data_IF_837879932682
#
_entry.id   IF_837879932682
#
_cell.length_a   1.000
_cell.length_b   1.000
_cell.length_c   1.000
_cell.angle_alpha   90.00
_cell.angle_beta   90.00
_cell.angle_gamma   90.00
#
_symmetry.space_group_name_H-M   'P 1'
#
loop_
_entity.id
_entity.type
_entity.pdbx_description
1 polymer ?
#
# COMPACT_ATOMS: atom_id res chain seq x y z
N UNK A 1 -15.08 -14.88 -6.74
CA UNK A 1 -14.66 -13.77 -5.44
C UNK A 1 -13.92 -13.10 -5.41
N UNK A 2 -14.29 -12.49 -4.09
CA UNK A 2 -13.10 -11.20 -3.61
C UNK A 2 -11.83 -12.11 -2.46
N UNK A 3 -10.54 -11.85 -3.01
CA UNK A 3 -9.87 -12.32 -2.35
C UNK A 3 -8.92 -10.88 -1.81
N UNK A 4 -9.18 -10.62 -0.66
CA UNK A 4 -8.95 -9.65 0.28
C UNK A 4 -7.37 -10.11 1.32
N UNK A 5 -6.57 -9.49 1.51
CA UNK A 5 -5.20 -9.36 2.33
C UNK A 5 -4.85 -8.05 2.82
N UNK A 6 -5.12 -7.66 3.79
CA UNK A 6 -5.00 -6.62 4.74
C UNK A 6 -3.64 -6.83 5.75
N UNK A 7 -3.11 -5.79 5.22
CA UNK A 7 -1.68 -5.21 6.30
C UNK A 7 -1.19 -4.19 7.23
N UNK A 8 -1.58 -4.32 8.52
CA UNK A 8 -1.60 -2.75 8.94
C UNK A 8 -0.41 -2.83 10.07
N UNK A 9 0.75 -2.25 10.26
CA UNK A 9 1.54 -1.96 10.99
C UNK A 9 1.90 -0.67 11.70
N UNK A 10 1.93 -0.83 12.82
CA UNK A 10 1.80 0.07 13.90
C UNK A 10 3.07 -0.25 14.17
N UNK A 11 3.04 -1.92 15.48
CA UNK A 11 4.11 -1.88 15.99
C UNK A 11 5.27 -2.24 15.46
N UNK A 12 6.89 -1.81 15.49
CA UNK A 12 8.02 -2.48 14.94
C UNK A 12 8.35 -3.69 16.15
N UNK A 13 9.47 -4.04 15.61
CA UNK A 13 10.29 -5.60 16.44
C UNK A 13 11.59 -4.37 16.44
N UNK A 14 12.28 -4.06 15.31
CA UNK A 14 13.24 -3.18 15.90
C UNK A 14 13.04 -1.57 16.33
N UNK A 15 13.58 -1.03 17.65
CA UNK A 15 12.95 -0.12 18.50
C UNK A 15 13.89 1.09 18.11
N UNK A 16 14.28 0.78 16.75
CA UNK A 16 15.19 2.52 15.55
C UNK A 16 14.08 2.70 14.91
N UNK A 17 12.99 1.88 14.47
CA UNK A 17 11.91 2.00 13.75
C UNK A 17 10.57 2.97 14.73
N UNK A 18 10.01 4.13 14.56
CA UNK A 18 9.10 4.88 15.38
C UNK A 18 7.66 4.30 15.04
N UNK A 19 7.03 4.07 15.92
CA UNK A 19 5.65 3.31 15.68
C UNK A 19 4.49 4.53 14.92
N UNK A 20 3.86 3.89 14.37
CA UNK A 20 2.52 4.10 13.96
C UNK A 20 1.59 4.07 14.71
N UNK A 21 -0.08 5.08 14.33
CA UNK A 21 -0.92 5.40 15.54
C UNK A 21 -2.15 4.57 14.68
N UNK A 22 -2.36 4.19 13.44
CA UNK A 22 -3.74 3.69 12.73
C UNK A 22 -3.00 3.31 11.76
N UNK A 23 -2.20 2.42 11.16
CA UNK A 23 -2.00 1.67 10.52
C UNK A 23 -2.83 0.12 10.59
N UNK A 24 -2.58 -0.56 11.92
CA UNK A 24 -3.56 -1.55 12.34
C UNK A 24 -4.92 -1.48 12.55
N UNK A 25 -5.10 0.12 13.18
CA UNK A 25 -6.56 0.57 12.85
C UNK A 25 -7.44 0.75 11.22
N UNK A 26 -6.67 1.10 10.17
CA UNK A 26 -6.86 1.46 9.17
C UNK A 26 -6.84 0.05 8.07
N UNK A 27 -6.17 -0.73 8.89
CA UNK A 27 -6.27 -2.21 7.92
C UNK A 27 -7.45 -2.90 8.57
N UNK A 28 -7.71 -2.65 9.82
CA UNK A 28 -8.89 -3.68 10.91
C UNK A 28 -10.36 -2.85 9.88
N UNK A 29 -10.35 -1.89 10.01
CA UNK A 29 -11.53 -0.93 9.20
C UNK A 29 -11.62 -1.20 7.55
N UNK A 30 -10.82 -1.76 6.66
CA UNK A 30 -10.38 -2.00 5.19
C UNK A 30 -11.36 -3.62 5.56
N UNK A 31 -10.98 -4.48 6.34
CA UNK A 31 -11.49 -5.70 6.22
C UNK A 31 -12.76 -5.76 6.90
N UNK A 32 -13.66 -5.01 7.98
CA UNK A 32 -14.82 -4.75 8.00
C UNK A 32 -15.68 -4.26 6.68
N UNK A 33 -14.66 -3.25 5.81
CA UNK A 33 -15.60 -2.72 4.70
C UNK A 33 -15.80 -3.89 3.36
N UNK A 34 -14.80 -4.66 3.57
CA UNK A 34 -13.84 -5.99 3.09
C UNK A 34 -15.49 -7.25 3.27
N UNK A 35 -15.80 -7.00 4.27
CA UNK A 35 -17.01 -8.18 5.03
C UNK A 35 -18.44 -8.10 5.16
N UNK A 36 -18.75 -6.91 4.32
CA UNK A 36 -20.07 -6.77 3.74
C UNK A 36 -20.36 -7.31 2.27
N UNK A 37 -19.50 -7.86 1.32
CA UNK A 37 -19.32 -8.73 0.08
C UNK A 37 -19.76 -9.83 1.20
N UNK A 38 -20.71 -11.05 0.52
CA UNK A 38 -21.43 -11.78 1.24
C UNK A 38 -20.50 -13.13 1.26
N UNK A 39 -20.44 -13.68 2.32
CA UNK A 39 -19.37 -14.62 2.94
C UNK A 39 -19.10 -15.47 2.24
N UNK A 40 -19.76 -15.96 1.32
CA UNK A 40 -19.59 -17.09 0.67
C UNK A 40 -18.96 -16.23 -1.15
N UNK A 41 -18.69 -15.08 -1.07
CA UNK A 41 -17.75 -14.85 -2.01
C UNK A 41 -16.70 -13.84 -1.90
N UNK A 42 -16.50 -13.78 -0.73
CA UNK A 42 -15.17 -13.61 0.29
C UNK A 42 -14.26 -14.36 0.42
N UNK A 43 -12.59 -14.05 0.65
CA UNK A 43 -12.20 -14.44 1.40
C UNK A 43 -11.03 -13.65 2.11
N UNK A 44 -10.73 -12.99 3.20
CA UNK A 44 -10.01 -11.85 3.70
C UNK A 44 -9.32 -12.78 4.65
N UNK A 45 -7.83 -12.13 4.61
CA UNK A 45 -6.62 -12.68 5.32
C UNK A 45 -6.09 -11.36 6.28
N UNK A 46 -6.17 -10.74 7.12
CA UNK A 46 -5.68 -9.77 7.91
C UNK A 46 -4.46 -9.90 8.66
N UNK A 47 -3.36 -9.26 8.38
CA UNK A 47 -1.85 -9.53 9.32
C UNK A 47 -1.54 -8.24 9.84
N UNK A 48 -1.35 -8.18 11.30
CA UNK A 48 -1.40 -7.06 12.47
C UNK A 48 -0.20 -6.91 13.03
N UNK A 49 0.68 -5.70 13.15
CA UNK A 49 1.33 -6.08 13.62
C UNK A 49 2.69 -7.46 13.91
N UNK A 50 2.77 -7.76 14.56
CA UNK A 50 3.58 -9.21 15.30
C UNK A 50 3.52 -10.08 14.15
N UNK A 51 1.95 -10.31 13.84
CA UNK A 51 1.18 -10.86 12.68
C UNK A 51 2.14 -10.57 11.14
N UNK A 52 2.04 -9.55 11.19
CA UNK A 52 2.64 -8.87 9.91
C UNK A 52 4.63 -8.92 9.57
N UNK A 53 4.47 -9.81 9.78
CA UNK A 53 5.94 -10.32 9.76
C UNK A 53 6.35 -10.41 7.99
N UNK A 54 7.32 -10.24 7.41
CA UNK A 54 8.13 -10.19 6.12
C UNK A 54 7.78 -11.40 5.80
N UNK A 55 8.16 -12.50 6.47
CA UNK A 55 7.72 -13.88 6.14
C UNK A 55 6.05 -14.24 6.37
N UNK A 56 5.46 -13.68 6.61
CA UNK A 56 4.05 -14.09 6.81
C UNK A 56 3.08 -13.15 5.37
N UNK A 57 3.84 -11.94 5.15
CA UNK A 57 3.37 -11.30 4.00
C UNK A 57 3.64 -12.24 2.88
N UNK A 58 5.14 -12.81 2.76
CA UNK A 58 5.32 -13.39 1.28
C UNK A 58 4.21 -14.30 1.85
N UNK A 59 3.98 -15.19 2.51
CA UNK A 59 3.38 -16.59 2.23
C UNK A 59 2.37 -16.53 1.74
N UNK A 60 1.51 -15.15 2.45
CA UNK A 60 0.08 -15.12 2.09
C UNK A 60 -0.39 -14.37 0.64
N UNK A 61 0.46 -13.34 0.46
CA UNK A 61 0.74 -13.09 -0.94
C UNK A 61 1.50 -13.88 -1.76
N UNK A 62 2.81 -14.11 -1.85
CA UNK A 62 3.50 -14.94 -2.62
C UNK A 62 3.36 -16.09 -3.20
N UNK A 63 2.90 -17.02 -2.02
CA UNK A 63 2.29 -18.09 -2.20
C UNK A 63 0.90 -18.90 -2.05
N UNK A 64 0.18 -18.24 -1.21
CA UNK A 64 -1.05 -18.91 -1.14
C UNK A 64 -2.00 -18.28 -1.94
N UNK A 65 -1.60 -17.12 -2.03
CA UNK A 65 -3.08 -16.05 -2.63
C UNK A 65 -3.06 -16.56 -4.06
N UNK A 66 -1.44 -16.81 -5.05
CA UNK A 66 -1.89 -17.50 -5.96
C UNK A 66 -2.21 -19.06 -6.30
N UNK A 67 -2.08 -19.68 -5.73
CA UNK A 67 -2.89 -21.32 -5.39
C UNK A 67 -4.50 -20.82 -5.18
N UNK A 68 -5.29 -20.04 -5.05
CA UNK A 68 -6.23 -19.89 -4.35
C UNK A 68 -7.11 -19.23 -5.13
N UNK A 69 -6.63 -18.37 -6.07
CA UNK A 69 -7.39 -17.69 -7.18
C UNK A 69 -7.68 -18.32 -8.03
N UNK A 70 -8.75 -17.78 -9.34
CA UNK A 70 -9.42 -18.61 -10.31
C UNK A 70 -9.96 -17.02 -11.39
N UNK A 71 -9.59 -18.01 -12.26
CA UNK A 71 -9.97 -16.72 -13.54
C UNK A 71 -11.58 -15.73 -13.34
N UNK A 72 -11.59 -14.38 -13.59
CA UNK A 72 -12.89 -13.70 -13.13
C UNK A 72 -12.44 -13.57 -11.39
N UNK A 73 -12.12 -13.91 -10.72
CA UNK A 73 -11.73 -13.20 -9.14
C UNK A 73 -11.20 -11.97 -9.24
N UNK A 74 -11.46 -11.36 -8.14
CA UNK A 74 -10.98 -9.76 -7.79
C UNK A 74 -9.94 -10.12 -6.37
N UNK A 75 -8.62 -9.58 -6.96
CA UNK A 75 -7.86 -9.88 -5.64
C UNK A 75 -7.51 -7.96 -5.14
N UNK A 76 -7.93 -7.85 -4.24
CA UNK A 76 -7.59 -6.41 -3.19
C UNK A 76 -6.16 -6.60 -2.22
N UNK A 77 -4.77 -5.78 -2.55
CA UNK A 77 -3.71 -6.32 -1.54
C UNK A 77 -3.90 -4.74 -0.60
N UNK A 78 -3.85 -4.46 0.58
CA UNK A 78 -4.27 -3.52 1.19
C UNK A 78 -2.95 -3.68 1.99
N UNK A 79 -1.86 -2.12 1.95
CA UNK A 79 -1.12 -1.94 3.32
C UNK A 79 -1.04 -0.56 3.93
N UNK A 80 -1.29 -0.96 5.33
CA UNK A 80 -1.00 0.28 5.96
C UNK A 80 0.55 0.28 6.84
N UNK A 81 1.27 1.24 6.70
CA UNK A 81 2.51 1.14 7.41
C UNK A 81 3.78 2.08 6.88
N UNK A 82 5.20 1.82 7.61
CA UNK A 82 5.94 2.84 7.09
C UNK A 82 6.28 2.47 5.91
N UNK A 83 6.70 3.01 4.65
CA UNK A 83 7.62 3.03 3.64
C UNK A 83 8.78 3.36 3.75
N UNK A 84 10.22 2.63 2.88
CA UNK A 84 11.40 3.31 3.57
C UNK A 84 11.74 3.42 1.31
N UNK A 85 12.55 4.56 1.50
CA UNK A 85 13.19 4.70 0.07
C UNK A 85 14.60 4.11 0.45
N UNK A 86 15.34 3.53 -0.30
CA UNK A 86 16.72 3.30 0.01
C UNK A 86 17.43 2.63 -1.72
N UNK A 87 18.48 3.69 -1.60
CA UNK A 87 19.40 3.46 -2.80
C UNK A 87 20.10 2.21 -2.63
N UNK A 88 20.43 2.28 -4.31
CA UNK A 88 21.63 0.73 -4.56
C UNK A 88 22.94 1.88 -3.99
N UNK A 89 23.38 0.73 -3.25
CA UNK A 89 25.26 1.48 -3.16
C UNK A 89 25.69 1.22 -4.27
N UNK A 90 25.61 0.44 -5.99
CA UNK A 90 26.41 0.60 -6.84
C UNK A 90 25.75 1.93 -7.70
N UNK A 91 24.59 1.88 -7.45
CA UNK A 91 24.04 3.47 -8.17
C UNK A 91 23.12 4.44 -7.38
N UNK A 92 23.77 5.29 -6.97
CA UNK A 92 22.75 6.22 -6.00
C UNK A 92 21.58 6.53 -6.66
N UNK A 93 21.43 6.93 -7.72
CA UNK A 93 20.35 7.77 -8.47
C UNK A 93 19.23 6.62 -8.53
N UNK A 94 19.41 5.06 -8.20
CA UNK A 94 18.38 3.95 -8.26
C UNK A 94 18.27 3.75 -6.73
N UNK A 95 16.75 4.20 -6.67
CA UNK A 95 16.50 4.08 -4.98
C UNK A 95 15.17 3.43 -5.73
N UNK A 96 15.33 2.34 -4.55
CA UNK A 96 14.09 1.31 -4.28
C UNK A 96 13.28 1.76 -3.26
N UNK A 97 11.76 1.12 -3.46
CA UNK A 97 10.65 1.49 -2.46
C UNK A 97 10.54 0.16 -1.68
N UNK A 98 11.03 0.26 -0.22
CA UNK A 98 10.72 -0.92 0.65
C UNK A 98 9.45 -0.86 1.24
N UNK A 99 8.18 -1.17 1.33
CA UNK A 99 6.96 -1.62 2.75
C UNK A 99 7.60 -2.03 3.89
N UNK A 100 7.51 -1.62 4.84
CA UNK A 100 7.95 -2.63 6.01
C UNK A 100 7.22 -2.99 6.63
N UNK A 101 7.63 -4.29 7.34
CA UNK A 101 6.99 -5.19 7.73
C UNK A 101 7.39 -5.02 8.98
N UNK A 102 6.32 -5.60 10.42
CA UNK A 102 6.87 -5.24 11.89
C UNK A 102 7.96 -5.84 12.29
N UNK A 103 8.99 -7.23 11.65
CA UNK A 103 10.33 -7.84 11.67
C UNK A 103 11.60 -7.53 10.61
N UNK A 104 10.84 -6.15 10.28
CA UNK A 104 11.91 -5.18 9.40
C UNK A 104 13.04 -4.31 9.92
N UNK A 105 14.45 -4.53 9.78
CA UNK A 105 15.45 -4.17 11.16
C UNK A 105 15.77 -2.48 10.26
N UNK A 106 15.91 -1.56 10.87
CA UNK A 106 16.03 -0.20 10.20
C UNK A 106 17.62 -0.33 9.34
N UNK A 107 18.14 -0.84 9.69
CA UNK A 107 19.97 -1.21 9.40
C UNK A 107 19.89 -2.06 8.24
N UNK A 108 18.71 -3.19 7.95
CA UNK A 108 18.69 -4.03 6.99
C UNK A 108 17.43 -3.92 6.08
N UNK A 109 16.52 -2.99 5.99
CA UNK A 109 16.02 -3.05 5.05
C UNK A 109 16.08 -3.77 4.13
N UNK A 110 16.83 -3.48 2.83
CA UNK A 110 17.15 -4.21 1.66
C UNK A 110 16.72 -5.76 1.90
N UNK A 111 17.41 -6.92 3.13
CA UNK A 111 17.30 -7.95 3.19
C UNK A 111 15.68 -8.09 4.27
N UNK A 112 15.39 -7.40 5.16
CA UNK A 112 14.43 -7.82 5.73
C UNK A 112 12.85 -6.69 5.20
N UNK A 113 12.85 -5.80 4.86
CA UNK A 113 11.77 -4.88 3.90
C UNK A 113 11.35 -6.15 2.79
N UNK A 114 10.26 -5.43 2.36
CA UNK A 114 9.79 -5.94 0.89
C UNK A 114 9.42 -4.51 -0.12
N UNK A 115 10.90 -5.02 -1.35
CA UNK A 115 10.73 -4.26 -2.27
C UNK A 115 9.57 -3.93 -3.48
N UNK A 116 9.19 -2.62 -3.57
CA UNK A 116 7.74 -2.88 -4.67
C UNK A 116 8.53 -3.25 -6.13
N UNK A 117 9.99 -2.76 -6.05
CA UNK A 117 10.01 -2.82 -7.67
C UNK A 117 10.47 -4.29 -7.53
N UNK A 118 10.65 -5.02 -7.09
CA UNK A 118 11.13 -6.50 -7.61
C UNK A 118 10.17 -7.81 -6.62
N UNK A 119 9.93 -7.62 -5.45
CA UNK A 119 9.30 -8.73 -4.35
C UNK A 119 7.84 -8.47 -4.75
N UNK A 120 7.13 -7.40 -4.90
CA UNK A 120 5.29 -6.83 -5.16
C UNK A 120 5.39 -7.23 -7.01
N UNK A 121 6.43 -6.59 -7.47
CA UNK A 121 6.35 -6.86 -9.24
C UNK A 121 6.50 -8.04 -9.17
N UNK A 122 7.09 -9.59 -8.73
CA UNK A 122 6.63 -10.79 -8.31
C UNK A 122 5.42 -11.19 -8.18
N UNK A 123 4.87 -10.93 -7.20
CA UNK A 123 4.08 -11.77 -6.83
C UNK A 123 3.14 -10.92 -7.66
N UNK A 124 2.54 -10.19 -8.24
CA UNK A 124 1.69 -9.79 -9.25
C UNK A 124 1.75 -10.15 -10.54
N UNK A 125 2.80 -11.00 -10.78
CA UNK A 125 2.76 -11.58 -12.15
C UNK A 125 2.59 -12.80 -11.50
N UNK A 126 2.98 -13.77 -10.51
CA UNK A 126 2.24 -14.88 -10.49
C UNK A 126 0.60 -14.77 -10.60
N UNK A 127 -0.19 -14.18 -9.99
CA UNK A 127 -1.47 -13.86 -9.99
C UNK A 127 -2.22 -13.77 -11.19
N UNK A 128 -2.29 -15.01 -11.59
CA UNK A 128 -2.57 -15.37 -13.10
C UNK A 128 -3.87 -15.61 -12.99
N UNK A 129 -4.98 -15.09 -13.75
CA UNK A 129 -6.48 -15.44 -13.62
C UNK A 129 -7.60 -14.08 -13.11
N UNK A 130 -6.92 -13.62 -11.81
CA UNK A 130 -7.95 -12.68 -11.83
C UNK A 130 -8.30 -11.47 -12.24
N UNK A 131 -9.77 -10.65 -12.62
CA UNK A 131 -9.97 -9.98 -13.99
C UNK A 131 -9.17 -8.45 -13.13
N UNK A 132 -9.06 -8.56 -11.99
CA UNK A 132 -8.45 -7.02 -11.64
C UNK A 132 -7.65 -7.81 -10.11
N UNK A 133 -6.64 -7.05 -9.72
CA UNK A 133 -5.61 -7.20 -8.91
C UNK A 133 -5.46 -5.59 -8.55
N UNK A 134 -5.78 -5.29 -7.48
CA UNK A 134 -6.01 -4.26 -6.92
C UNK A 134 -5.03 -3.97 -5.73
N UNK A 135 -3.54 -3.25 -5.77
CA UNK A 135 -2.87 -2.82 -4.34
C UNK A 135 -3.14 -1.37 -4.57
N UNK A 136 -3.79 -1.29 -2.80
CA UNK A 136 -3.70 0.13 -2.16
C UNK A 136 -2.81 0.10 -1.17
N UNK A 137 -2.32 1.02 -0.93
CA UNK A 137 -0.99 1.29 -0.53
C UNK A 137 -0.79 3.11 0.06
N UNK A 138 -1.34 2.56 1.70
CA UNK A 138 -1.08 3.82 2.80
C UNK A 138 -0.37 3.78 3.70
N UNK A 139 1.33 4.09 2.51
CA UNK A 139 2.60 4.47 3.30
C UNK A 139 3.39 5.55 2.63
N UNK A 140 4.40 5.93 2.96
CA UNK A 140 5.57 7.53 2.55
C UNK A 140 6.28 6.30 1.54
N UNK A 141 7.09 7.18 0.90
CA UNK A 141 8.54 6.82 0.22
C UNK A 141 9.57 7.85 0.02
N UNK A 142 9.14 9.00 0.68
CA UNK A 142 9.70 10.33 0.10
C UNK A 142 10.69 10.55 1.39
N UNK A 143 10.70 9.81 2.84
CA UNK A 143 11.94 9.69 3.43
C UNK A 143 11.66 10.98 4.06
N UNK A 144 10.63 11.89 4.17
CA UNK A 144 10.08 13.05 5.05
C UNK A 144 9.65 13.05 6.12
N UNK A 145 10.27 13.85 7.12
CA UNK A 145 9.69 13.71 8.69
C UNK A 145 8.10 14.08 8.88
N UNK A 146 7.09 13.34 9.90
CA UNK A 146 5.93 13.42 10.01
C UNK A 146 5.40 12.53 9.11
N UNK A 147 5.69 11.63 8.70
CA UNK A 147 4.72 10.77 7.69
C UNK A 147 5.20 9.19 7.88
N UNK A 148 4.10 8.52 7.34
CA UNK A 148 4.59 7.52 7.27
C UNK A 148 5.88 6.65 6.32
N UNK A 149 7.02 7.02 7.25
CA UNK A 149 8.02 6.71 6.36
C UNK A 149 9.52 6.71 7.08
N UNK A 150 10.27 6.10 7.06
CA UNK A 150 12.10 6.49 7.52
C UNK A 150 13.17 6.58 6.02
N UNK A 151 14.13 6.42 6.24
CA UNK A 151 15.28 6.37 5.02
C UNK A 151 16.19 4.99 5.21
N UNK A 152 16.18 4.57 4.50
CA UNK A 152 17.35 2.94 4.30
C UNK A 152 18.61 3.77 4.91
N UNK A 153 19.52 2.89 5.61
CA UNK A 153 20.46 2.61 5.51
C UNK A 153 21.86 3.75 4.75
N UNK A 154 21.33 3.18 3.66
CA UNK A 154 22.64 4.08 2.60
C UNK A 154 21.89 5.55 2.08
N UNK A 155 20.41 5.48 2.19
CA UNK A 155 20.43 6.90 1.81
C UNK A 155 20.58 7.58 3.45
N UNK A 156 20.59 7.30 4.49
CA UNK A 156 20.51 8.02 5.07
C UNK A 156 22.10 8.48 5.74
N UNK A 157 22.92 7.70 5.38
CA UNK A 157 24.23 7.71 5.60
C UNK A 157 25.00 9.18 4.44
N UNK A 158 24.18 9.12 3.19
CA UNK A 158 24.41 10.33 2.12
C UNK A 158 23.95 11.55 2.61
N UNK A 159 22.67 11.55 3.09
CA UNK A 159 21.82 13.14 3.73
C UNK A 159 23.06 13.80 4.70
N UNK A 160 23.28 13.15 5.18
CA UNK A 160 24.79 14.12 5.43
C UNK A 160 26.03 14.74 4.63
N UNK A 161 25.78 14.13 3.67
CA UNK A 161 26.92 14.56 2.60
C UNK A 161 26.05 15.39 1.14
N UNK A 162 25.12 16.48 1.51
CA UNK A 162 24.40 16.95 0.72
C UNK A 162 23.95 16.55 -0.66
N UNK A 163 23.71 15.07 -0.89
CA UNK A 163 23.03 15.08 -2.61
C UNK A 163 21.38 14.79 -2.15
N UNK A 164 20.91 15.12 -2.61
CA UNK A 164 19.13 14.63 -2.79
C UNK A 164 19.13 13.50 -3.58
N UNK A 165 18.41 12.60 -3.21
CA UNK A 165 18.60 11.15 -4.54
C UNK A 165 17.82 11.43 -5.42
N UNK A 166 17.88 10.63 -6.78
CA UNK A 166 16.76 9.98 -7.43
C UNK A 166 15.51 9.82 -7.04
N UNK A 167 14.11 10.04 -7.32
CA UNK A 167 13.15 10.21 -7.10
C UNK A 167 12.26 9.27 -8.40
N UNK A 168 12.14 7.82 -7.80
CA UNK A 168 11.31 7.16 -8.52
C UNK A 168 10.06 7.64 -8.65
N UNK A 169 9.21 7.54 -9.97
CA UNK A 169 7.54 7.62 -9.99
C UNK A 169 7.12 5.98 -9.60
N UNK A 170 5.74 6.15 -8.31
CA UNK A 170 4.93 5.08 -8.95
C UNK A 170 4.19 4.76 -9.90
N UNK A 171 4.56 5.81 -10.66
CA UNK A 171 3.68 6.08 -12.27
C UNK A 171 4.29 4.87 -13.22
N UNK A 172 5.74 4.87 -12.88
CA UNK A 172 6.80 4.05 -13.86
C UNK A 172 7.03 2.30 -13.41
N UNK A 173 6.69 1.80 -12.34
CA UNK A 173 6.60 0.73 -12.29
C UNK A 173 5.49 0.26 -13.53
N UNK A 174 6.05 -0.96 -14.16
CA UNK A 174 5.07 -1.70 -15.06
C UNK A 174 4.89 -3.14 -14.23
N UNK A 175 3.21 -2.99 -13.91
CA UNK A 175 2.31 -3.47 -13.02
C UNK A 175 2.00 -4.63 -14.20
N UNK A 176 2.09 -4.86 -15.69
CA UNK A 176 0.99 -5.15 -16.69
C UNK A 176 -0.76 -5.10 -16.36
N UNK A 177 -1.09 -5.79 -17.49
CA UNK A 177 -2.86 -5.22 -17.50
C UNK A 177 -3.10 -6.37 -16.45
N UNK A 178 -4.73 -5.33 -16.18
CA UNK A 178 -5.80 -5.54 -15.16
C UNK A 178 -4.80 -5.18 -13.70
N UNK A 179 -3.65 -4.86 -13.24
CA UNK A 179 -2.86 -4.77 -11.85
C UNK A 179 -3.13 -3.29 -12.17
N UNK A 180 -3.55 -3.06 -10.73
CA UNK A 180 -3.33 -1.11 -10.59
C UNK A 180 -2.80 -1.30 -8.89
N UNK A 181 -2.28 -0.10 -8.61
CA UNK A 181 -1.67 0.59 -7.79
C UNK A 181 -2.67 2.06 -7.16
N UNK A 182 -2.66 2.00 -5.71
CA UNK A 182 -3.57 3.14 -5.61
C UNK A 182 -2.56 3.34 -4.17
N UNK A 183 -1.78 4.63 -4.05
CA UNK A 183 -1.25 4.84 -2.80
C UNK A 183 -1.11 6.63 -2.53
N UNK A 184 -1.05 6.71 -1.27
CA UNK A 184 -1.61 7.54 -0.42
C UNK A 184 -1.30 8.86 -1.04
N UNK A 185 0.03 8.72 -1.28
CA UNK A 185 0.68 10.32 -1.95
C UNK A 185 1.84 9.90 -3.18
N UNK A 186 1.93 10.85 -3.47
CA UNK A 186 3.36 10.98 -4.35
C UNK A 186 4.55 10.95 -3.61
N UNK A 187 5.27 11.08 -4.62
CA UNK A 187 7.10 10.61 -4.31
C UNK A 187 7.43 11.63 -3.56
N UNK A 188 6.61 13.05 -3.46
CA UNK A 188 7.16 14.17 -2.67
C UNK A 188 6.34 14.80 -1.59
N UNK A 189 5.57 13.82 -1.24
CA UNK A 189 4.09 13.85 -0.34
C UNK A 189 4.42 13.10 0.58
N UNK A 190 3.91 13.63 2.15
CA UNK A 190 3.49 12.57 3.09
C UNK A 190 2.05 12.32 3.23
N UNK A 191 1.59 10.73 3.39
CA UNK A 191 0.70 10.52 4.33
C UNK A 191 0.63 10.74 5.09
N UNK A 192 -0.50 11.36 6.10
CA UNK A 192 -0.75 11.72 6.90
C UNK A 192 -1.41 11.09 8.00
N UNK A 193 -1.33 10.85 9.58
CA UNK A 193 -2.54 10.80 10.12
C UNK A 193 -2.96 12.05 11.01
N UNK A 194 -4.30 11.92 11.08
CA UNK A 194 -4.57 12.64 12.02
C UNK A 194 -5.57 12.32 13.09
N UNK A 195 -5.53 12.68 14.51
CA UNK A 195 -5.67 11.83 15.79
C UNK A 195 -7.74 12.18 15.62
N UNK A 196 -7.91 13.46 15.01
CA UNK A 196 -9.14 13.65 14.87
C UNK A 196 -10.35 12.69 13.85
N UNK A 197 -9.30 11.67 13.44
CA UNK A 197 -9.71 10.87 11.77
C UNK A 197 -10.09 9.79 12.34
N UNK A 198 -8.84 9.14 13.52
CA UNK A 198 -9.01 8.19 14.20
C UNK A 198 -8.16 6.56 12.79
N UNK A 199 -7.92 7.89 11.72
CA UNK A 199 -7.23 7.17 10.67
C UNK A 199 -6.12 7.63 9.58
N UNK A 200 -5.20 7.10 8.95
CA UNK A 200 -5.11 7.78 7.80
C UNK A 200 -5.93 8.92 6.94
N UNK A 201 -5.13 9.77 6.40
CA UNK A 201 -6.21 10.79 5.96
C UNK A 201 -6.63 9.50 4.87
N UNK A 202 -5.63 9.30 3.66
CA UNK A 202 -6.05 8.53 2.72
C UNK A 202 -7.48 7.44 2.98
N UNK A 203 -6.58 6.49 3.98
CA UNK A 203 -8.10 5.08 4.37
C UNK A 203 -8.97 5.88 4.81
N UNK A 204 -9.07 7.13 5.76
CA UNK A 204 -10.61 7.87 6.22
C UNK A 204 -11.62 7.99 5.11
N UNK A 205 -10.78 8.74 4.03
CA UNK A 205 -11.39 9.12 2.71
C UNK A 205 -12.06 7.60 1.61
N UNK A 206 -11.02 6.66 1.68
CA UNK A 206 -10.97 5.70 0.56
C UNK A 206 -12.39 4.48 1.92
N UNK A 207 -12.22 4.95 3.03
CA UNK A 207 -13.60 3.64 3.73
C UNK A 207 -14.67 4.61 3.60
N UNK A 208 -14.81 5.39 3.05
CA UNK A 208 -16.10 6.74 2.83
C UNK A 208 -16.63 5.86 0.85
N UNK A 209 -15.84 5.71 0.54
CA UNK A 209 -15.95 5.32 -0.49
C UNK A 209 -16.49 6.33 -1.71
N UNK A 210 -16.65 6.70 -3.02
CA UNK A 210 -17.11 7.21 -3.98
C UNK A 210 -18.65 8.12 -3.64
N UNK A 211 -19.10 7.88 -3.21
CA UNK A 211 -20.83 8.05 -2.11
C UNK A 211 -21.89 7.19 -2.18
N UNK A 212 -22.97 7.74 -3.29
CA UNK A 212 -24.15 6.46 -3.64
C UNK A 212 -23.26 5.66 -4.84
N UNK A 213 -23.43 4.69 -4.18
CA UNK A 213 -23.15 3.19 -5.59
C UNK A 213 -24.44 2.79 -5.58
N UNK A 214 -24.84 2.73 -7.47
CA UNK A 214 -25.61 2.39 -8.03
C UNK A 214 -25.07 1.10 -8.26
N UNK A 215 -25.76 -0.37 -8.11
CA UNK A 215 -25.26 -1.54 -8.50
C UNK A 215 -24.45 -2.45 -7.66
N UNK A 216 -23.59 -3.59 -8.32
CA UNK A 216 -23.39 -4.10 -7.47
C UNK A 216 -21.54 -4.01 -7.65
N UNK A 217 -21.08 -3.25 -8.34
CA UNK A 217 -19.62 -2.69 -8.49
C UNK A 217 -19.76 -1.39 -8.45
N UNK A 218 -17.97 -0.88 -7.92
CA UNK A 218 -17.94 0.00 -8.09
C UNK A 218 -16.08 0.56 -9.03
N UNK A 219 -16.34 1.56 -10.06
CA UNK A 219 -15.11 2.14 -11.07
C UNK A 219 -14.10 2.11 -9.98
N UNK A 220 -13.16 1.57 -10.30
CA UNK A 220 -12.13 2.21 -9.49
C UNK A 220 -11.63 3.65 -9.67
N UNK A 221 -11.52 3.90 -10.94
CA UNK A 221 -11.54 5.86 -11.27
C UNK A 221 -11.71 6.34 -10.74
N UNK A 222 -13.35 6.03 -10.69
CA UNK A 222 -14.92 7.03 -10.18
C UNK A 222 -14.02 6.71 -8.67
N UNK A 223 -14.32 5.52 -8.15
CA UNK A 223 -13.49 5.68 -6.46
C UNK A 223 -12.54 6.71 -6.27
N UNK A 224 -11.32 6.70 -7.23
CA UNK A 224 -9.93 7.20 -7.49
C UNK A 224 -9.84 8.39 -7.49
N UNK A 225 -11.05 9.33 -8.16
CA UNK A 225 -11.14 10.72 -8.23
C UNK A 225 -12.24 11.16 -7.44
N UNK A 226 -12.98 10.60 -5.89
CA UNK A 226 -13.70 10.92 -4.84
C UNK A 226 -12.56 11.41 -4.21
N UNK A 227 -11.96 10.02 -4.03
CA UNK A 227 -10.72 10.18 -2.73
C UNK A 227 -9.70 10.82 -2.58
N UNK A 228 -8.79 10.75 -3.94
CA UNK A 228 -8.11 11.90 -4.23
C UNK A 228 -8.63 13.47 -3.76
N UNK A 229 -9.89 13.83 -4.59
CA UNK A 229 -10.40 14.99 -4.51
C UNK A 229 -10.72 15.64 -2.94
N UNK A 230 -10.99 14.46 -2.10
CA UNK A 230 -11.31 14.88 -0.67
C UNK A 230 -10.25 14.38 -0.01
N UNK A 231 -9.39 13.70 -0.03
CA UNK A 231 -7.82 14.06 0.24
C UNK A 231 -6.98 15.38 0.38
N UNK A 232 -7.05 15.90 -1.37
CA UNK A 232 -6.21 16.71 -1.63
C UNK A 232 -7.05 18.10 -0.80
N UNK A 233 -8.32 18.34 -1.11
CA UNK A 233 -9.13 19.19 -0.47
C UNK A 233 -8.71 19.08 1.61
N UNK A 234 -8.94 18.15 2.25
CA UNK A 234 -8.65 17.92 3.57
C UNK A 234 -7.26 18.57 3.86
N UNK A 235 -6.60 18.04 3.04
CA UNK A 235 -5.04 18.14 3.15
C UNK A 235 -4.83 19.84 2.52
N UNK A 236 -4.99 20.29 1.91
CA UNK A 236 -4.77 21.45 1.34
C UNK A 236 -3.82 21.58 0.10
N UNK A 237 -4.10 20.33 -0.34
CA UNK A 237 -2.73 19.99 -1.15
C UNK A 237 -1.64 19.33 -1.16
N UNK A 238 -1.74 19.07 0.47
CA UNK A 238 -0.18 18.63 0.72
C UNK A 238 -0.27 16.99 0.70
N UNK A 239 -1.49 16.64 0.17
CA UNK A 239 -0.96 15.70 0.15
C UNK A 239 -2.83 14.77 -1.26
N UNK A 240 -2.03 14.13 -2.14
CA UNK A 240 -2.36 14.05 -3.54
C UNK A 240 -1.86 12.33 -3.55
N UNK A 241 -3.21 11.28 -3.53
CA UNK A 241 -3.40 10.12 -4.11
C UNK A 241 -3.04 10.04 -5.06
N UNK A 242 -1.99 8.43 -5.56
CA UNK A 242 -1.72 8.04 -6.60
C UNK A 242 -2.44 6.97 -7.41
N UNK A 243 -2.69 7.12 -8.50
CA UNK A 243 -2.97 5.83 -9.25
C UNK A 243 -2.01 5.41 -10.40
N UNK A 244 -1.62 3.90 -10.40
CA UNK A 244 -0.69 3.63 -11.70
C UNK A 244 -1.68 2.10 -12.18
N UNK A 245 -0.57 1.72 -13.67
CA UNK A 245 -1.78 0.74 -14.00
C UNK A 245 -2.23 0.60 -14.62
N UNK A 246 -2.43 -0.31 -15.47
CA UNK A 246 -3.62 -0.45 -16.66
C UNK A 246 -4.61 -1.29 -16.62
N UNK A 247 -5.79 -1.19 -17.02
CA UNK A 247 -7.44 -2.15 -17.75
C UNK A 247 -8.22 -1.08 -17.93
N UNK A 248 -8.79 -2.08 -18.89
CA UNK A 248 -9.68 -1.83 -19.68
C UNK A 248 -10.92 -1.10 -18.99
N UNK A 249 -11.75 -1.60 -17.99
CA UNK A 249 -12.85 -1.71 -17.04
C UNK A 249 -12.48 -1.90 -15.95
N UNK A 250 -11.73 -1.33 -14.81
CA UNK A 250 -11.47 -1.90 -13.61
C UNK A 250 -12.59 -1.67 -12.58
N UNK A 251 -13.21 -2.48 -12.08
CA UNK A 251 -14.41 -2.33 -11.28
C UNK A 251 -13.89 -3.73 -9.89
N UNK A 252 -14.22 -2.74 -8.64
CA UNK A 252 -14.32 -3.54 -7.49
C UNK A 252 -15.54 -4.15 -7.35
N UNK A 253 -16.33 -5.40 -6.10
CA UNK A 253 -17.48 -5.14 -6.09
C UNK A 253 -17.83 -4.26 -5.12
N UNK A 254 -19.15 -4.16 -4.46
CA UNK A 254 -19.75 -2.94 -3.92
C UNK A 254 -19.16 -2.93 -2.12
N UNK A 255 -18.30 -2.50 -2.34
CA UNK A 255 -18.02 -2.41 -0.63
C UNK A 255 -18.37 -1.75 -0.04
N UNK A 256 -19.43 -0.46 -0.10
CA UNK A 256 -19.78 0.61 0.56
C UNK A 256 -21.26 0.34 0.17
#
# INVERSE_FOLDING_TARGET
MLHAVLVGVDRYLDPGIASLRYAAADAVAMAELVSRVEPAEREITLLLDADATRRNVVMEIGERLPRAVAPGDVVLIYFAAHGSPESDPADPDDVARYLVAHDTELDHVYTTGITMEHQLQSWLARLSGPRLVMVVIDACFSGMAGGRTFEGPTLRRRREGTRVPGVVSLKDLDLGEGRLIMSACGEHQVAREFASLGHGVFTHYLLRGPGQVEGATVGVHELYEKVAGAVRRHTKGRQVPVLNGRSAIPRLPRLW
#
